data_IF_955220167153
#
_entry.id   IF_955220167153
#
_cell.length_a   1.000
_cell.length_b   1.000
_cell.length_c   1.000
_cell.angle_alpha   90.00
_cell.angle_beta   90.00
_cell.angle_gamma   90.00
#
_symmetry.space_group_name_H-M   'P 1'
#
loop_
_entity.id
_entity.type
_entity.pdbx_description
1 polymer ?
#
# COMPACT_ATOMS: atom_id res chain seq x y z
N UNK A 1 29.00 -21.22 10.44
CA UNK A 1 27.80 -20.83 11.14
C UNK A 1 26.80 -21.46 9.92
N UNK A 2 26.79 -22.42 9.55
CA UNK A 2 25.77 -23.08 8.45
C UNK A 2 25.49 -24.42 8.65
N UNK A 3 25.39 -25.09 9.74
CA UNK A 3 24.66 -26.35 10.54
C UNK A 3 23.98 -26.59 11.39
N UNK A 4 23.76 -25.24 12.09
CA UNK A 4 22.56 -25.25 13.08
C UNK A 4 21.30 -25.24 12.53
N UNK A 5 20.96 -24.01 11.58
CA UNK A 5 19.55 -24.21 11.14
C UNK A 5 18.88 -25.62 10.01
N UNK A 6 19.76 -26.80 9.82
CA UNK A 6 19.32 -27.50 8.88
C UNK A 6 18.69 -28.91 9.86
N UNK A 7 18.96 -28.81 11.05
CA UNK A 7 18.09 -29.57 12.36
C UNK A 7 17.10 -29.52 13.07
N UNK A 8 16.96 -27.96 13.06
CA UNK A 8 15.59 -28.02 13.81
C UNK A 8 13.89 -28.31 12.85
N UNK A 9 14.58 -27.96 11.22
CA UNK A 9 13.24 -27.88 10.86
C UNK A 9 12.88 -28.94 9.82
N UNK A 10 14.07 -30.23 10.17
CA UNK A 10 13.59 -31.54 9.62
C UNK A 10 13.25 -32.77 10.70
N UNK A 11 12.70 -31.82 11.84
CA UNK A 11 11.95 -32.57 12.98
C UNK A 11 10.84 -32.24 13.06
N UNK A 12 10.17 -31.16 12.91
CA UNK A 12 9.14 -30.56 12.98
C UNK A 12 8.01 -31.12 11.58
N UNK A 13 8.95 -31.25 10.54
CA UNK A 13 7.92 -31.34 9.17
C UNK A 13 7.91 -32.96 9.37
N UNK A 14 8.28 -33.73 9.53
CA UNK A 14 7.81 -35.36 10.05
C UNK A 14 6.62 -35.48 10.86
N UNK A 15 6.60 -34.79 11.89
CA UNK A 15 5.91 -34.91 13.04
C UNK A 15 3.94 -34.70 12.64
N UNK A 16 4.90 -33.25 11.50
CA UNK A 16 3.43 -33.10 10.87
C UNK A 16 2.42 -33.94 9.42
N UNK A 17 3.70 -34.41 9.13
CA UNK A 17 3.10 -35.45 8.22
C UNK A 17 2.30 -37.05 8.38
N UNK A 18 2.27 -37.28 9.77
CA UNK A 18 1.56 -38.16 10.42
C UNK A 18 -0.26 -37.97 10.72
N UNK A 19 -0.56 -36.89 10.91
CA UNK A 19 -1.75 -36.49 11.56
C UNK A 19 -2.64 -36.25 10.77
N UNK A 20 -2.54 -36.03 9.67
CA UNK A 20 -4.03 -35.83 8.58
C UNK A 20 -4.74 -37.26 8.43
N UNK A 21 -4.83 -38.05 9.70
CA UNK A 21 -6.21 -38.99 9.89
C UNK A 21 -7.60 -37.90 10.01
N UNK A 22 -8.11 -38.23 8.91
CA UNK A 22 -9.88 -37.43 8.46
C UNK A 22 -10.38 -37.63 9.75
N UNK A 23 -10.42 -36.04 9.89
CA UNK A 23 -10.61 -35.60 11.58
C UNK A 23 -12.58 -35.44 11.49
N UNK A 24 -13.54 -35.79 11.82
CA UNK A 24 -14.52 -35.88 11.52
C UNK A 24 -15.30 -34.90 11.65
N UNK A 25 -15.98 -34.32 10.34
CA UNK A 25 -16.38 -33.34 10.60
C UNK A 25 -18.54 -33.09 11.69
N UNK A 26 -18.01 -32.43 12.46
CA UNK A 26 -18.88 -32.40 13.16
C UNK A 26 -20.40 -31.72 12.68
N UNK A 27 -20.04 -30.28 12.40
CA UNK A 27 -20.87 -29.17 11.63
C UNK A 27 -20.56 -29.08 9.86
N UNK A 28 -21.60 -29.37 9.04
CA UNK A 28 -21.54 -29.34 7.18
C UNK A 28 -21.19 -27.60 7.36
N UNK A 29 -20.69 -27.39 6.39
CA UNK A 29 -19.97 -26.08 6.04
C UNK A 29 -21.62 -24.84 5.75
N UNK A 30 -22.07 -25.44 5.57
CA UNK A 30 -23.64 -24.58 5.09
C UNK A 30 -24.23 -24.28 6.17
N UNK A 31 -24.02 -24.37 7.65
CA UNK A 31 -24.69 -23.52 9.12
C UNK A 31 -23.43 -22.73 9.49
N UNK A 32 -22.30 -22.47 8.85
CA UNK A 32 -21.21 -21.72 9.29
C UNK A 32 -21.83 -20.74 8.72
N UNK A 33 -21.61 -18.93 9.12
CA UNK A 33 -21.90 -18.00 8.12
C UNK A 33 -20.54 -17.57 8.18
N UNK A 34 -19.63 -17.68 9.38
CA UNK A 34 -18.10 -17.23 9.00
C UNK A 34 -17.20 -18.33 9.41
N UNK A 35 -16.18 -18.80 8.27
CA UNK A 35 -15.31 -19.89 8.49
C UNK A 35 -14.01 -18.82 9.48
N UNK A 36 -13.95 -18.09 9.66
CA UNK A 36 -13.11 -17.42 10.80
C UNK A 36 -13.50 -17.35 11.95
N UNK A 37 -14.27 -17.64 12.19
CA UNK A 37 -15.18 -17.64 13.70
C UNK A 37 -15.36 -19.32 14.15
N UNK A 38 -15.05 -19.37 15.40
CA UNK A 38 -15.63 -20.54 16.36
C UNK A 38 -16.79 -20.71 16.45
N UNK A 39 -17.52 -22.05 16.67
CA UNK A 39 -19.06 -22.14 16.29
C UNK A 39 -19.14 -22.89 18.25
N UNK A 40 -20.43 -21.78 18.45
CA UNK A 40 -21.35 -22.15 19.50
C UNK A 40 -22.62 -23.25 19.32
N UNK A 41 -22.65 -24.06 19.61
CA UNK A 41 -23.86 -25.09 19.45
C UNK A 41 -24.33 -25.27 20.80
N UNK A 42 -25.72 -24.95 20.48
CA UNK A 42 -26.48 -25.13 21.53
C UNK A 42 -28.20 -26.20 21.30
N UNK A 43 -27.94 -27.44 21.68
CA UNK A 43 -28.98 -28.13 21.99
C UNK A 43 -30.27 -27.30 23.22
N UNK A 44 -31.48 -27.89 22.70
CA UNK A 44 -32.22 -26.70 23.48
C UNK A 44 -33.67 -27.53 22.97
N UNK A 45 -34.52 -26.85 23.66
CA UNK A 45 -36.08 -27.60 22.99
C UNK A 45 -37.41 -25.96 23.81
N UNK A 46 -38.41 -26.59 23.26
CA UNK A 46 -39.43 -25.53 23.41
C UNK A 46 -40.18 -25.38 25.04
N UNK A 47 -40.22 -26.64 25.03
CA UNK A 47 -40.77 -26.84 26.85
C UNK A 47 -39.41 -26.50 27.88
N UNK A 48 -38.37 -26.20 27.64
CA UNK A 48 -37.37 -26.29 28.79
C UNK A 48 -37.29 -24.62 28.93
N UNK A 49 -37.62 -24.44 30.03
CA UNK A 49 -37.37 -23.31 30.76
C UNK A 49 -36.08 -23.18 31.36
N UNK A 50 -34.86 -23.63 31.54
CA UNK A 50 -33.16 -23.61 31.96
C UNK A 50 -33.20 -23.01 30.31
N UNK A 51 -33.64 -23.57 29.33
CA UNK A 51 -33.26 -22.58 27.62
C UNK A 51 -33.75 -21.43 27.89
N UNK A 52 -34.92 -21.20 28.32
CA UNK A 52 -35.33 -20.16 28.65
C UNK A 52 -34.81 -18.90 28.92
N UNK A 53 -34.56 -19.53 30.23
CA UNK A 53 -33.20 -18.67 30.95
C UNK A 53 -32.50 -17.91 29.99
N UNK A 54 -31.42 -18.89 29.58
CA UNK A 54 -30.52 -18.82 28.52
C UNK A 54 -30.80 -17.86 27.61
N UNK A 55 -31.63 -17.98 26.90
CA UNK A 55 -31.98 -16.75 25.63
C UNK A 55 -32.75 -15.63 26.16
N UNK A 56 -33.61 -15.26 26.80
CA UNK A 56 -33.79 -14.56 27.75
C UNK A 56 -33.70 -13.87 28.10
N UNK A 57 -32.52 -13.87 29.20
CA UNK A 57 -31.67 -13.46 29.86
C UNK A 57 -30.05 -13.66 29.64
N UNK A 58 -29.63 -14.61 30.23
CA UNK A 58 -28.01 -14.60 29.79
C UNK A 58 -27.26 -14.29 28.52
N UNK A 59 -28.02 -14.20 27.25
CA UNK A 59 -27.50 -13.68 25.95
C UNK A 59 -27.68 -12.64 25.59
N UNK A 60 -28.64 -11.85 26.97
CA UNK A 60 -28.51 -10.36 26.44
C UNK A 60 -27.65 -9.66 27.41
N UNK A 61 -27.44 -9.96 28.44
CA UNK A 61 -26.35 -9.31 29.16
C UNK A 61 -25.37 -9.01 28.32
N UNK A 62 -24.88 -7.62 28.12
CA UNK A 62 -24.06 -7.08 26.84
C UNK A 62 -22.73 -7.80 27.00
N UNK A 63 -21.71 -8.06 27.83
CA UNK A 63 -20.97 -8.89 28.44
C UNK A 63 -20.73 -10.14 27.59
N UNK A 64 -21.88 -10.90 27.07
CA UNK A 64 -22.38 -11.89 26.56
C UNK A 64 -22.30 -11.84 25.12
N UNK A 65 -23.50 -11.18 24.78
CA UNK A 65 -23.77 -11.02 23.25
C UNK A 65 -22.41 -10.28 22.77
N UNK A 66 -21.44 -9.16 23.56
CA UNK A 66 -20.37 -9.14 22.29
C UNK A 66 -19.27 -10.30 22.11
N UNK A 67 -19.33 -11.31 23.54
CA UNK A 67 -18.87 -12.91 22.96
C UNK A 67 -19.37 -13.56 22.09
N UNK A 68 -20.62 -13.49 21.43
CA UNK A 68 -21.51 -14.23 21.05
C UNK A 68 -21.68 -13.93 19.65
N UNK A 69 -21.13 -12.66 19.18
CA UNK A 69 -21.46 -11.73 18.17
C UNK A 69 -19.93 -12.19 17.55
N UNK A 70 -18.63 -12.59 18.01
CA UNK A 70 -17.38 -12.99 17.69
C UNK A 70 -17.71 -14.86 17.62
N UNK A 71 -18.79 -15.31 17.37
CA UNK A 71 -18.86 -16.78 17.27
C UNK A 71 -20.23 -17.18 16.06
N UNK A 72 -19.73 -18.39 15.44
CA UNK A 72 -21.41 -18.83 14.60
C UNK A 72 -22.35 -19.50 15.73
N UNK A 73 -23.15 -18.89 16.09
CA UNK A 73 -24.12 -19.37 17.07
C UNK A 73 -25.41 -20.14 16.43
N UNK A 74 -25.38 -21.33 16.73
CA UNK A 74 -26.21 -22.66 16.09
C UNK A 74 -27.60 -22.99 17.12
N UNK A 75 -28.50 -23.49 17.13
CA UNK A 75 -29.58 -23.98 18.10
C UNK A 75 -30.10 -24.86 17.38
N UNK A 76 -30.07 -26.23 18.02
CA UNK A 76 -30.67 -27.58 17.49
C UNK A 76 -31.76 -27.52 18.56
N UNK A 77 -32.86 -27.51 18.08
CA UNK A 77 -34.33 -28.15 18.72
C UNK A 77 -34.70 -30.05 19.16
N UNK A 78 -34.11 -30.36 19.92
CA UNK A 78 -34.22 -31.76 20.31
C UNK A 78 -35.26 -32.63 19.80
N UNK A 79 -36.56 -31.94 19.70
CA UNK A 79 -37.52 -32.57 18.94
C UNK A 79 -37.94 -32.27 17.41
N UNK A 80 -37.32 -32.02 17.05
CA UNK A 80 -37.03 -31.76 15.43
C UNK A 80 -35.50 -32.91 14.67
N UNK A 81 -35.81 -33.48 13.73
CA UNK A 81 -35.53 -34.26 13.23
C UNK A 81 -33.91 -34.09 12.86
N UNK A 82 -33.50 -32.54 12.39
CA UNK A 82 -32.12 -31.68 12.66
C UNK A 82 -31.80 -32.30 13.60
N UNK A 83 -32.63 -31.88 14.67
CA UNK A 83 -31.95 -31.78 16.57
C UNK A 83 -31.56 -33.03 16.97
N UNK A 84 -32.01 -34.28 16.67
CA UNK A 84 -32.26 -35.46 16.93
C UNK A 84 -30.30 -35.71 16.34
N UNK A 85 -30.40 -35.54 14.70
CA UNK A 85 -29.74 -35.97 14.31
C UNK A 85 -28.36 -35.49 14.70
N UNK A 86 -28.15 -34.35 14.81
CA UNK A 86 -27.11 -33.90 15.25
C UNK A 86 -26.86 -33.60 16.86
N UNK A 87 -27.47 -34.56 17.40
CA UNK A 87 -27.46 -34.77 19.01
C UNK A 87 -26.99 -36.32 18.96
N UNK A 88 -27.03 -36.94 18.18
CA UNK A 88 -26.22 -38.41 17.82
C UNK A 88 -24.76 -38.35 17.47
N UNK A 89 -24.49 -37.13 16.37
CA UNK A 89 -22.80 -36.42 16.11
C UNK A 89 -22.17 -36.04 17.37
N UNK A 90 -22.89 -35.43 18.15
CA UNK A 90 -22.42 -34.79 19.62
C UNK A 90 -22.42 -35.72 20.58
N UNK A 91 -22.64 -36.70 20.75
CA UNK A 91 -22.97 -37.68 21.97
C UNK A 91 -21.51 -38.35 22.39
N UNK A 92 -20.11 -38.41 21.66
CA UNK A 92 -18.69 -37.74 21.73
C UNK A 92 -18.22 -37.15 22.73
N UNK A 93 -18.65 -35.95 22.78
CA UNK A 93 -18.56 -34.74 23.68
C UNK A 93 -19.23 -34.17 24.34
N UNK A 94 -20.24 -35.33 25.10
CA UNK A 94 -20.71 -35.51 26.60
C UNK A 94 -22.11 -35.16 27.04
N UNK A 95 -22.47 -35.33 25.38
CA UNK A 95 -24.14 -35.07 25.34
C UNK A 95 -25.08 -36.50 26.07
N UNK A 96 -25.80 -36.26 26.92
CA UNK A 96 -26.29 -37.19 27.32
C UNK A 96 -27.85 -36.86 27.69
N UNK A 97 -28.36 -36.06 26.70
CA UNK A 97 -30.02 -35.87 26.84
C UNK A 97 -30.67 -34.56 27.42
N UNK A 98 -29.65 -34.07 28.29
CA UNK A 98 -29.97 -33.41 29.19
C UNK A 98 -29.78 -31.93 28.41
N UNK A 99 -30.59 -31.23 28.47
CA UNK A 99 -30.92 -29.53 28.05
C UNK A 99 -31.06 -28.65 28.59
N UNK A 100 -30.56 -27.02 28.82
CA UNK A 100 -29.83 -26.63 27.87
C UNK A 100 -28.22 -27.56 27.82
N UNK A 101 -27.68 -28.05 26.26
CA UNK A 101 -26.62 -28.28 26.17
C UNK A 101 -25.57 -27.31 25.11
N UNK A 102 -24.37 -26.86 25.73
CA UNK A 102 -23.57 -26.56 24.71
C UNK A 102 -22.10 -26.73 24.29
N UNK A 103 -21.84 -26.80 23.32
CA UNK A 103 -20.77 -27.27 22.46
C UNK A 103 -19.88 -26.16 21.71
N UNK A 104 -18.43 -25.96 22.26
CA UNK A 104 -17.69 -25.24 21.37
C UNK A 104 -17.38 -25.88 20.50
N UNK A 105 -16.73 -25.38 19.51
CA UNK A 105 -15.99 -26.07 17.57
C UNK A 105 -14.88 -24.90 18.32
N UNK A 106 -13.77 -24.99 17.57
CA UNK A 106 -13.00 -24.10 16.87
C UNK A 106 -13.14 -24.09 15.83
N UNK A 107 -12.01 -23.49 15.29
CA UNK A 107 -12.65 -22.91 13.75
C UNK A 107 -12.27 -24.43 12.61
N UNK A 108 -11.43 -25.00 12.88
CA UNK A 108 -11.43 -26.60 11.95
C UNK A 108 -12.96 -27.19 12.46
N UNK A 109 -14.06 -26.86 12.98
CA UNK A 109 -15.04 -27.57 13.60
C UNK A 109 -14.93 -28.48 14.88
N UNK A 110 -13.76 -28.68 15.27
CA UNK A 110 -13.34 -29.52 16.52
C UNK A 110 -13.73 -28.84 17.56
N UNK A 111 -14.34 -30.37 18.01
CA UNK A 111 -14.83 -29.86 19.77
C UNK A 111 -13.69 -29.10 21.14
N UNK A 112 -14.06 -28.45 21.52
CA UNK A 112 -12.98 -27.52 22.16
C UNK A 112 -13.63 -27.90 23.85
N UNK A 113 -15.08 -27.32 23.71
CA UNK A 113 -15.36 -27.87 25.34
C UNK A 113 -16.85 -27.78 25.14
N UNK A 114 -17.62 -28.51 26.30
CA UNK A 114 -18.87 -28.63 26.39
C UNK A 114 -19.26 -28.32 27.97
N UNK A 115 -20.56 -27.53 27.84
CA UNK A 115 -21.40 -27.30 29.20
C UNK A 115 -22.73 -27.71 29.12
N UNK A 116 -22.72 -28.58 30.58
CA UNK A 116 -24.29 -28.94 30.58
C UNK A 116 -25.42 -27.91 31.51
N UNK A 117 -26.89 -27.75 31.43
CA UNK A 117 -27.63 -26.88 32.08
C UNK A 117 -27.30 -25.69 31.74
N UNK A 118 -28.18 -25.07 32.56
CA UNK A 118 -27.71 -23.25 32.45
C UNK A 118 -27.04 -22.85 33.75
N UNK A 119 -26.38 -21.96 33.09
CA UNK A 119 -24.89 -21.42 33.71
C UNK A 119 -25.37 -19.68 33.83
N UNK A 120 -24.85 -19.33 35.13
CA UNK A 120 -24.61 -17.85 35.59
C UNK A 120 -23.88 -17.33 34.17
N UNK A 121 -24.42 -15.69 34.41
CA UNK A 121 -23.11 -14.82 33.37
C UNK A 121 -21.96 -15.12 33.51
N UNK A 122 -21.25 -15.34 34.62
CA UNK A 122 -19.65 -15.35 34.53
C UNK A 122 -19.24 -16.75 34.19
N UNK A 123 -19.74 -17.54 34.85
CA UNK A 123 -19.59 -19.20 34.11
C UNK A 123 -19.74 -18.93 32.97
N UNK A 124 -20.51 -19.06 31.75
CA UNK A 124 -21.37 -18.60 30.70
C UNK A 124 -19.67 -17.85 29.81
N UNK A 125 -19.87 -16.70 30.35
CA UNK A 125 -18.66 -16.30 30.08
C UNK A 125 -17.12 -16.86 29.66
N UNK A 126 -17.14 -17.17 31.01
CA UNK A 126 -15.86 -18.40 31.02
C UNK A 126 -16.06 -19.36 30.12
N UNK A 127 -16.61 -19.93 30.27
CA UNK A 127 -17.05 -21.04 29.01
C UNK A 127 -16.75 -20.38 27.70
N UNK A 128 -17.67 -19.33 26.93
CA UNK A 128 -17.18 -19.18 25.67
C UNK A 128 -15.58 -18.71 25.68
N UNK A 129 -14.94 -17.89 27.00
CA UNK A 129 -13.89 -17.43 26.85
C UNK A 129 -12.84 -18.36 26.12
N UNK A 130 -13.48 -20.07 26.53
CA UNK A 130 -12.11 -21.28 25.92
C UNK A 130 -12.32 -21.39 24.32
N UNK A 131 -13.12 -21.04 23.61
CA UNK A 131 -13.35 -20.93 21.70
C UNK A 131 -12.76 -19.78 21.62
N UNK A 132 -13.06 -18.53 21.93
CA UNK A 132 -12.54 -16.78 21.84
C UNK A 132 -10.86 -17.05 22.53
N UNK A 133 -10.43 -17.78 23.27
CA UNK A 133 -8.69 -18.10 23.42
C UNK A 133 -8.27 -19.28 22.52
N UNK A 134 -8.48 -19.81 21.55
CA UNK A 134 -8.34 -21.37 20.75
C UNK A 134 -8.50 -21.34 20.11
N UNK A 135 -7.77 -21.31 18.65
CA UNK A 135 -6.89 -22.53 18.03
C UNK A 135 -6.13 -20.95 16.86
N UNK A 136 -5.12 -19.96 17.08
CA UNK A 136 -3.71 -20.15 16.74
C UNK A 136 -2.92 -20.78 18.11
N UNK A 137 -1.57 -21.02 17.64
CA UNK A 137 -0.58 -21.47 18.89
C UNK A 137 -1.21 -20.80 19.95
N UNK A 138 -1.03 -21.47 21.31
CA UNK A 138 -1.39 -20.55 22.42
C UNK A 138 0.01 -19.53 22.97
N UNK A 139 1.08 -19.07 21.80
CA UNK A 139 1.58 -18.53 22.08
C UNK A 139 1.52 -17.46 20.67
N UNK A 140 0.74 -17.62 19.80
CA UNK A 140 1.00 -16.94 18.68
C UNK A 140 0.69 -15.71 18.70
N UNK A 141 1.91 -14.79 18.70
CA UNK A 141 1.52 -13.53 18.35
C UNK A 141 0.41 -12.83 16.86
N UNK A 142 -0.34 -12.68 17.00
CA UNK A 142 -0.97 -11.75 15.92
C UNK A 142 -0.92 -11.09 15.60
N UNK A 143 -0.18 -10.75 14.18
CA UNK A 143 -0.01 -9.62 13.41
C UNK A 143 -1.33 -8.53 12.86
N UNK A 144 -1.41 -7.64 13.45
CA UNK A 144 -2.53 -6.63 12.44
C UNK A 144 -1.83 -5.66 11.96
N UNK A 145 -1.54 -5.75 10.55
CA UNK A 145 -1.44 -4.58 9.74
C UNK A 145 -1.85 -3.19 9.53
N UNK A 146 -2.24 -2.32 10.20
CA UNK A 146 -2.74 -0.97 10.14
C UNK A 146 -2.29 -0.40 9.05
N UNK A 147 -3.10 -0.43 7.59
CA UNK A 147 -3.35 0.20 6.47
C UNK A 147 -3.92 -0.36 5.23
N UNK A 148 -4.43 0.44 4.34
CA UNK A 148 -5.66 0.39 3.38
C UNK A 148 -4.48 0.33 2.11
N UNK A 149 -5.06 -0.70 0.72
CA UNK A 149 -4.42 -0.42 -0.78
C UNK A 149 -4.04 0.72 -1.03
N UNK A 150 -4.95 2.23 -0.34
CA UNK A 150 -4.99 3.33 -0.66
C UNK A 150 -3.21 3.82 -0.42
N UNK A 151 -2.36 3.40 0.57
CA UNK A 151 -1.23 3.28 0.65
C UNK A 151 -0.20 2.87 0.26
N UNK A 152 0.84 3.41 -0.78
CA UNK A 152 2.06 3.10 -1.66
C UNK A 152 2.44 1.62 -0.93
N UNK A 153 2.75 2.02 -0.02
CA UNK A 153 4.18 1.01 0.91
C UNK A 153 2.89 -0.49 1.14
N UNK A 154 1.99 0.11 1.93
CA UNK A 154 0.80 -1.47 1.60
C UNK A 154 0.95 -1.62 0.54
N UNK A 155 0.23 -1.47 -0.43
CA UNK A 155 0.36 -2.05 -1.74
C UNK A 155 1.74 -2.66 -1.91
N UNK A 156 3.14 -2.67 -1.75
CA UNK A 156 3.81 -3.40 -1.77
C UNK A 156 4.07 -3.90 -0.85
N UNK A 157 4.07 -4.34 0.43
CA UNK A 157 4.24 -4.97 1.42
C UNK A 157 2.99 -6.39 0.60
N UNK A 158 1.83 -5.54 0.10
CA UNK A 158 0.98 -7.05 -0.06
C UNK A 158 1.28 -7.65 -1.52
N UNK A 159 1.75 -7.01 -2.35
CA UNK A 159 2.52 -7.32 -3.19
C UNK A 159 3.87 -8.52 -3.07
N UNK A 160 4.32 -7.80 -2.27
CA UNK A 160 5.76 -8.84 -1.55
C UNK A 160 5.11 -9.87 -0.32
N UNK A 161 3.93 -9.55 -0.12
CA UNK A 161 3.39 -10.95 0.43
C UNK A 161 2.59 -11.88 -0.30
N UNK A 162 2.03 -11.87 -1.53
CA UNK A 162 1.33 -12.71 -2.31
C UNK A 162 2.63 -12.98 -3.62
N UNK A 163 3.93 -12.75 -3.52
CA UNK A 163 5.09 -13.09 -4.26
C UNK A 163 6.37 -13.67 -3.44
N UNK A 164 6.55 -13.41 -2.26
CA UNK A 164 7.43 -14.31 -1.84
C UNK A 164 7.06 -15.34 -0.29
N UNK A 165 6.99 -16.53 -0.52
CA UNK A 165 7.05 -17.30 0.34
C UNK A 165 7.53 -17.80 1.83
N UNK A 166 8.45 -16.95 1.94
CA UNK A 166 8.79 -16.42 3.67
C UNK A 166 8.16 -15.60 3.84
N UNK A 167 8.01 -14.58 3.45
CA UNK A 167 6.84 -13.61 3.89
C UNK A 167 5.66 -13.90 4.42
N UNK A 168 5.02 -14.65 3.03
CA UNK A 168 3.45 -15.46 3.15
C UNK A 168 3.53 -16.35 4.15
N UNK A 169 4.51 -17.23 4.53
CA UNK A 169 4.84 -18.58 5.72
C UNK A 169 4.70 -17.83 6.76
N UNK A 170 5.06 -16.59 7.23
CA UNK A 170 5.27 -15.68 8.28
C UNK A 170 3.75 -15.09 8.76
N UNK A 171 3.28 -14.47 7.11
CA UNK A 171 1.72 -14.00 8.03
C UNK A 171 0.77 -15.09 7.91
N UNK A 172 0.75 -16.46 7.63
CA UNK A 172 -0.08 -17.55 7.76
C UNK A 172 0.00 -17.94 9.06
N UNK A 173 1.73 -17.94 9.79
CA UNK A 173 2.19 -18.26 10.91
C UNK A 173 1.47 -17.01 12.09
N UNK A 174 1.64 -15.92 11.90
CA UNK A 174 1.05 -15.18 12.64
C UNK A 174 -0.35 -14.63 12.46
N UNK A 175 -0.83 -15.60 11.82
CA UNK A 175 -2.83 -14.99 11.72
C UNK A 175 -2.86 -13.85 11.55
N UNK A 176 -2.36 -13.25 10.13
CA UNK A 176 -2.39 -11.71 9.84
C UNK A 176 -3.46 -11.33 9.74
N UNK A 177 -4.07 -10.22 9.82
CA UNK A 177 -5.00 -9.25 9.88
C UNK A 177 -4.47 -8.05 9.50
N UNK A 178 -5.98 -7.27 8.49
CA UNK A 178 -5.53 -6.00 7.75
C UNK A 178 -6.73 -5.13 8.44
N UNK A 179 -6.00 -4.09 9.00
CA UNK A 179 -6.98 -2.96 9.04
C UNK A 179 -7.30 -1.62 8.10
N UNK A 180 -8.16 -0.92 7.32
CA UNK A 180 -8.36 0.27 6.82
C UNK A 180 -8.56 1.16 8.12
N UNK A 181 -7.66 2.08 8.44
CA UNK A 181 -8.03 2.72 9.33
C UNK A 181 -9.16 4.02 9.34
N UNK A 182 -9.09 3.70 7.55
CA UNK A 182 -10.29 4.75 6.79
C UNK A 182 -11.94 4.53 7.01
N UNK A 183 -12.07 2.96 8.00
CA UNK A 183 -13.10 2.15 7.90
C UNK A 183 -13.52 2.29 9.61
N UNK A 184 -14.91 2.71 9.92
CA UNK A 184 -15.12 3.28 11.28
C UNK A 184 -16.00 1.57 12.02
N UNK A 185 -16.60 0.67 11.02
CA UNK A 185 -16.88 -0.25 11.38
C UNK A 185 -15.90 -1.43 11.52
N UNK A 186 -14.90 -1.33 11.17
CA UNK A 186 -13.23 -2.36 11.10
C UNK A 186 -13.68 -3.17 12.46
N UNK A 187 -13.00 -4.27 12.59
CA UNK A 187 -13.23 -4.88 13.70
C UNK A 187 -11.93 -4.64 14.47
N UNK A 188 -10.94 -3.99 13.92
CA UNK A 188 -9.91 -3.96 14.62
C UNK A 188 -9.60 -2.31 14.85
N UNK A 189 -10.32 -1.48 14.27
CA UNK A 189 -10.43 0.40 14.63
C UNK A 189 -9.90 0.52 16.16
N UNK A 190 -9.43 -0.02 16.93
CA UNK A 190 -9.30 -0.32 18.30
C UNK A 190 -8.07 -0.05 18.35
N UNK A 191 -7.05 -0.17 17.19
CA UNK A 191 -5.89 -0.19 17.05
C UNK A 191 -5.20 0.89 15.76
N UNK A 192 -5.76 1.59 15.65
CA UNK A 192 -5.62 2.55 14.78
C UNK A 192 -4.91 3.83 15.43
N UNK A 193 -5.29 4.48 16.42
CA UNK A 193 -4.34 5.53 17.31
C UNK A 193 -3.03 5.04 17.08
N UNK A 194 -3.03 3.58 17.31
CA UNK A 194 -0.84 3.13 16.49
C UNK A 194 -0.78 3.88 15.34
N UNK A 195 -1.19 3.72 14.22
CA UNK A 195 -1.12 4.71 13.21
C UNK A 195 -0.30 5.86 13.13
N UNK A 196 -1.74 6.62 13.67
CA UNK A 196 -1.54 8.10 14.21
C UNK A 196 -0.44 8.51 14.86
N UNK A 197 -0.63 7.52 16.17
CA UNK A 197 1.11 7.93 16.82
C UNK A 197 2.06 7.55 15.91
N UNK A 198 2.61 6.72 15.44
CA UNK A 198 3.51 6.36 14.73
C UNK A 198 3.63 7.51 13.69
N UNK A 199 2.51 7.97 12.95
CA UNK A 199 2.48 8.67 11.89
C UNK A 199 3.09 8.02 10.74
N UNK A 200 2.63 6.56 10.34
CA UNK A 200 3.65 5.56 9.32
C UNK A 200 2.33 4.85 8.94
N UNK A 201 2.27 4.42 7.79
CA UNK A 201 1.65 3.65 6.90
C UNK A 201 2.17 2.72 6.03
N UNK A 202 1.63 1.12 6.16
CA UNK A 202 1.13 0.17 7.35
C UNK A 202 2.34 -0.11 8.78
N UNK A 203 1.21 0.24 9.75
CA UNK A 203 1.89 -0.08 10.85
C UNK A 203 1.66 -1.64 10.95
N UNK A 204 2.57 -2.37 11.65
CA UNK A 204 2.45 -3.25 11.60
C UNK A 204 2.67 -3.45 13.63
N UNK A 205 1.07 -4.46 14.20
CA UNK A 205 0.82 -4.11 15.57
C UNK A 205 0.65 -6.12 15.42
N UNK A 206 1.67 -6.33 17.03
CA UNK A 206 2.07 -7.51 17.21
C UNK A 206 0.96 -7.47 18.68
N UNK A 207 -0.13 -8.29 18.74
CA UNK A 207 -0.83 -8.66 19.81
C UNK A 207 -0.64 -9.76 20.86
N UNK A 208 -0.91 -10.40 21.95
CA UNK A 208 -1.12 -11.01 22.48
C UNK A 208 -2.67 -11.74 22.24
N UNK A 209 -2.96 -12.72 22.56
CA UNK A 209 -4.27 -13.27 22.56
C UNK A 209 -5.49 -12.20 23.36
N UNK A 210 -4.95 -12.06 23.88
CA UNK A 210 -5.89 -11.08 25.00
C UNK A 210 -6.05 -9.67 24.67
N UNK A 211 -5.53 -9.45 23.26
CA UNK A 211 -5.53 -8.20 22.84
C UNK A 211 -4.43 -7.12 23.05
N UNK A 212 -3.97 -7.46 23.95
CA UNK A 212 -2.56 -6.25 24.61
C UNK A 212 -1.75 -6.36 23.12
N UNK A 213 -1.16 -4.88 23.20
CA UNK A 213 -0.20 -4.66 22.28
C UNK A 213 1.04 -5.08 23.12
N UNK A 214 1.97 -6.22 22.29
CA UNK A 214 3.23 -6.79 22.69
C UNK A 214 4.37 -5.89 22.24
N UNK A 215 4.19 -5.73 20.41
CA UNK A 215 5.25 -4.71 19.85
C UNK A 215 4.44 -3.99 18.50
N UNK A 216 5.48 -3.27 17.59
CA UNK A 216 4.87 -2.84 16.94
C UNK A 216 6.10 -2.51 15.83
N UNK A 217 6.07 -2.50 14.15
CA UNK A 217 6.80 -2.09 13.27
C UNK A 217 6.05 -1.47 12.62
N UNK A 218 6.73 0.28 12.69
CA UNK A 218 6.20 1.02 11.98
C UNK A 218 6.94 1.09 10.61
N UNK A 219 6.13 1.33 9.44
CA UNK A 219 6.20 1.53 7.84
C UNK A 219 6.76 0.02 7.24
N UNK A 220 6.67 -0.16 5.75
CA UNK A 220 7.44 -1.31 5.47
C UNK A 220 8.52 -1.30 4.26
N UNK A 221 9.61 -1.20 4.33
CA UNK A 221 10.85 -1.12 3.59
C UNK A 221 11.55 -2.29 2.69
N UNK A 222 10.85 -3.76 2.52
CA UNK A 222 10.84 -4.26 1.74
C UNK A 222 11.44 -5.49 2.64
N UNK A 223 11.29 -6.41 2.10
CA UNK A 223 10.71 -8.23 2.69
C UNK A 223 12.00 -8.45 3.73
N UNK A 224 13.26 -8.47 3.52
CA UNK A 224 14.69 -8.42 4.25
C UNK A 224 14.71 -7.54 5.36
N UNK A 225 13.98 -6.67 5.48
CA UNK A 225 14.65 -5.40 7.05
C UNK A 225 13.13 -5.75 7.72
N UNK A 226 11.79 -6.14 6.74
CA UNK A 226 11.17 -6.79 7.75
C UNK A 226 11.20 -7.96 8.05
N UNK A 227 11.99 -8.71 7.18
CA UNK A 227 12.30 -9.91 8.63
C UNK A 227 13.40 -10.26 9.88
N UNK A 228 14.52 -9.31 9.38
CA UNK A 228 15.47 -8.64 10.24
C UNK A 228 14.70 -7.84 11.63
N UNK A 229 13.84 -7.10 11.30
CA UNK A 229 12.45 -6.08 12.19
C UNK A 229 12.13 -7.54 12.95
N UNK A 230 11.02 -8.44 12.21
CA UNK A 230 10.70 -9.66 12.88
C UNK A 230 12.01 -10.75 14.06
N UNK A 231 12.84 -11.01 13.01
CA UNK A 231 13.95 -11.67 14.36
C UNK A 231 14.53 -11.17 15.28
N UNK A 232 14.39 -10.03 15.58
CA UNK A 232 15.06 -8.34 16.71
C UNK A 232 13.71 -8.70 17.44
N UNK A 233 12.58 -8.79 17.00
CA UNK A 233 11.04 -9.18 17.82
C UNK A 233 11.33 -10.25 18.55
N UNK A 234 12.11 -11.36 17.88
CA UNK A 234 11.49 -12.73 18.35
C UNK A 234 13.01 -12.96 19.61
N UNK A 235 14.01 -12.58 19.18
CA UNK A 235 14.91 -12.97 20.58
C UNK A 235 14.49 -11.18 21.40
N UNK A 236 13.90 -10.66 21.60
CA UNK A 236 13.66 -9.69 22.70
C UNK A 236 12.65 -10.25 23.63
N UNK A 237 11.89 -10.79 23.52
CA UNK A 237 11.03 -11.87 24.08
C UNK A 237 11.24 -12.92 25.31
N UNK A 238 12.14 -11.95 26.05
CA UNK A 238 12.39 -12.33 27.55
C UNK A 238 12.60 -11.18 27.88
N UNK A 239 10.86 -10.75 28.88
CA UNK A 239 10.43 -9.38 29.41
C UNK A 239 12.04 -8.95 30.06
N UNK A 240 11.47 -7.74 29.49
CA UNK A 240 11.98 -6.53 30.41
C UNK A 240 12.72 -4.87 29.45
N UNK A 241 12.60 -4.75 28.48
CA UNK A 241 12.64 -3.27 28.11
C UNK A 241 11.47 -2.33 28.07
N UNK A 242 11.97 -1.07 29.34
CA UNK A 242 10.96 0.03 29.13
C UNK A 242 10.80 0.74 28.21
N UNK A 243 9.82 1.31 28.16
CA UNK A 243 8.97 2.21 27.05
C UNK A 243 10.03 2.78 26.83
N UNK A 244 10.75 3.92 27.75
CA UNK A 244 11.93 4.86 27.24
C UNK A 244 13.05 4.84 26.38
N UNK A 245 13.41 3.30 25.89
CA UNK A 245 14.98 3.34 25.60
C UNK A 245 14.52 3.29 24.03
N UNK A 246 12.82 2.90 23.71
CA UNK A 246 12.26 2.94 22.61
C UNK A 246 12.43 4.13 22.08
N UNK A 247 11.88 4.92 22.75
CA UNK A 247 11.48 6.55 22.52
C UNK A 247 13.17 7.54 22.21
N UNK A 248 14.23 7.03 22.59
CA UNK A 248 15.60 7.65 22.45
C UNK A 248 16.17 6.92 20.98
N UNK A 249 15.90 6.19 20.40
CA UNK A 249 16.36 5.98 18.98
C UNK A 249 15.12 5.88 18.30
N UNK A 250 13.91 6.82 18.71
CA UNK A 250 13.09 7.54 18.22
C UNK A 250 13.23 8.95 17.90
N UNK A 251 14.25 9.52 18.44
CA UNK A 251 14.48 10.82 18.06
C UNK A 251 15.40 11.41 17.10
N UNK A 252 16.15 9.95 16.79
CA UNK A 252 16.67 9.34 15.49
C UNK A 252 16.09 9.65 14.14
N UNK A 253 15.08 8.08 14.36
CA UNK A 253 14.53 8.29 13.14
C UNK A 253 13.41 9.59 13.29
N UNK A 254 13.16 10.09 14.16
CA UNK A 254 12.15 11.59 14.24
C UNK A 254 12.48 12.42 13.70
N UNK A 255 13.97 13.07 13.42
CA UNK A 255 14.67 13.63 12.21
C UNK A 255 14.63 13.12 10.61
N UNK A 256 14.23 11.67 10.49
CA UNK A 256 14.30 10.96 9.15
C UNK A 256 12.60 11.06 9.08
N UNK A 257 11.75 10.70 9.61
CA UNK A 257 9.89 10.71 9.83
C UNK A 257 9.73 12.27 9.80
N UNK A 258 10.75 13.41 10.22
CA UNK A 258 9.77 14.36 9.85
C UNK A 258 10.31 15.30 8.62
N UNK A 259 11.50 14.50 8.12
CA UNK A 259 11.50 14.80 6.45
C UNK A 259 10.47 13.94 5.56
N UNK A 260 9.98 12.87 6.36
CA UNK A 260 8.96 11.99 5.33
C UNK A 260 7.80 12.25 5.96
N UNK A 261 7.21 12.85 6.90
CA UNK A 261 6.06 13.91 6.87
C UNK A 261 6.21 14.69 6.20
N UNK A 262 7.01 15.91 5.77
CA UNK A 262 6.92 16.63 4.42
C UNK A 262 6.39 15.67 3.44
N UNK A 263 7.37 14.79 2.97
CA UNK A 263 7.06 14.55 2.21
C UNK A 263 5.62 13.66 1.97
N UNK A 264 5.21 13.06 2.94
CA UNK A 264 3.68 12.63 2.52
C UNK A 264 2.38 13.48 3.14
N UNK A 265 3.31 14.64 3.84
CA UNK A 265 1.90 16.04 3.64
C UNK A 265 1.23 16.09 2.17
N UNK A 266 2.69 16.18 0.99
CA UNK A 266 2.80 16.41 -0.16
C UNK A 266 1.59 15.47 -0.88
N UNK A 267 1.94 14.14 -0.82
CA UNK A 267 0.96 12.89 -0.98
C UNK A 267 -0.09 12.90 -0.79
N UNK A 268 -0.48 12.98 0.46
CA UNK A 268 -2.23 13.50 1.15
C UNK A 268 -2.56 14.73 0.40
N UNK A 269 -1.80 15.31 0.13
CA UNK A 269 -2.93 16.51 -1.09
C UNK A 269 -3.30 16.54 -2.45
N UNK A 270 -2.98 15.11 -2.66
CA UNK A 270 -3.44 14.71 -3.71
C UNK A 270 -2.24 14.90 -4.80
N UNK A 271 -1.70 15.74 -4.42
CA UNK A 271 -0.28 15.49 -5.60
C UNK A 271 1.21 14.93 -5.50
N UNK A 272 1.75 14.51 -6.05
CA UNK A 272 2.99 13.40 -6.41
C UNK A 272 4.19 14.72 -7.52
N UNK A 273 5.34 14.09 -6.20
CA UNK A 273 6.20 15.02 -7.08
C UNK A 273 6.91 14.07 -8.22
N UNK A 274 7.64 14.93 -9.11
CA UNK A 274 8.26 13.98 -10.02
C UNK A 274 9.54 14.74 -10.46
N UNK A 275 10.55 14.29 -10.14
CA UNK A 275 12.20 14.86 -10.29
C UNK A 275 12.17 13.87 -11.87
N UNK A 276 12.36 14.96 -12.84
CA UNK A 276 13.04 14.60 -14.13
C UNK A 276 14.43 15.13 -14.54
N UNK A 277 15.47 14.23 -15.49
CA UNK A 277 16.17 14.73 -16.06
C UNK A 277 16.25 14.75 -17.72
N UNK A 278 16.34 15.40 -18.47
CA UNK A 278 15.95 15.10 -19.95
C UNK A 278 16.98 15.46 -20.81
N UNK A 279 17.41 14.84 -22.02
CA UNK A 279 17.82 15.19 -23.40
C UNK A 279 16.90 15.85 -24.16
N UNK A 280 17.19 16.63 -25.24
CA UNK A 280 16.50 16.83 -25.84
C UNK A 280 17.61 17.53 -27.45
N UNK A 281 16.85 17.44 -28.53
CA UNK A 281 17.02 18.07 -29.58
C UNK A 281 16.26 19.28 -30.53
N UNK A 282 16.67 20.24 -30.30
CA UNK A 282 15.97 21.46 -30.61
C UNK A 282 16.38 22.41 -31.61
N UNK A 283 15.63 23.00 -32.75
CA UNK A 283 16.23 23.92 -33.76
C UNK A 283 15.26 25.11 -33.54
N UNK A 284 15.69 26.19 -34.33
CA UNK A 284 14.73 27.57 -34.61
C UNK A 284 14.49 26.70 -36.21
N UNK A 285 12.68 27.38 -35.97
CA UNK A 285 11.83 27.16 -37.12
C UNK A 285 11.94 28.51 -38.06
N UNK A 286 11.30 29.50 -38.92
CA UNK A 286 11.15 30.46 -39.41
C UNK A 286 12.49 30.87 -40.78
N UNK A 287 12.46 32.15 -40.92
CA UNK A 287 13.23 32.98 -41.79
C UNK A 287 14.72 33.47 -41.09
N UNK A 288 15.22 32.85 -40.84
CA UNK A 288 16.53 33.30 -40.05
C UNK A 288 18.11 32.50 -40.31
N UNK A 289 19.34 32.98 -40.12
CA UNK A 289 20.27 32.24 -40.49
C UNK A 289 20.54 30.86 -39.84
N UNK A 290 19.89 30.52 -38.85
CA UNK A 290 20.11 29.56 -37.62
C UNK A 290 18.97 28.62 -37.94
N UNK A 291 18.41 28.95 -38.94
CA UNK A 291 17.24 27.81 -39.32
C UNK A 291 17.70 26.36 -39.29
N UNK A 292 17.08 25.74 -39.00
CA UNK A 292 17.28 24.27 -39.29
C UNK A 292 18.62 24.06 -38.14
N UNK A 293 18.91 24.58 -37.96
CA UNK A 293 20.12 24.10 -36.55
C UNK A 293 20.03 23.31 -36.12
N UNK A 294 20.64 22.34 -35.80
CA UNK A 294 20.26 21.21 -34.28
C UNK A 294 21.50 21.66 -33.58
N UNK A 295 20.10 21.61 -32.13
CA UNK A 295 20.89 22.13 -31.10
C UNK A 295 20.40 20.89 -30.05
N UNK A 296 21.38 20.75 -29.36
CA UNK A 296 21.76 19.59 -28.23
C UNK A 296 21.24 20.18 -26.74
N UNK A 297 20.77 19.45 -25.94
CA UNK A 297 20.47 20.06 -24.91
C UNK A 297 20.25 19.10 -23.72
N UNK A 298 20.41 19.60 -22.70
CA UNK A 298 19.78 18.79 -21.31
C UNK A 298 19.02 19.36 -20.56
N UNK A 299 18.01 18.93 -19.69
CA UNK A 299 17.17 19.99 -18.86
C UNK A 299 16.79 18.93 -17.60
N UNK A 300 16.91 19.28 -16.39
CA UNK A 300 16.17 19.04 -15.41
C UNK A 300 14.66 19.61 -14.79
N UNK A 301 13.94 18.72 -14.23
CA UNK A 301 12.63 19.15 -14.00
C UNK A 301 12.15 18.39 -12.79
N UNK A 302 11.36 19.46 -11.88
CA UNK A 302 10.64 19.21 -10.94
C UNK A 302 9.10 19.70 -10.71
N UNK A 303 8.58 18.57 -11.04
CA UNK A 303 6.77 18.88 -11.50
C UNK A 303 5.73 18.14 -10.53
N UNK A 304 4.99 19.00 -10.32
CA UNK A 304 3.79 17.95 -9.20
C UNK A 304 2.80 17.49 -10.19
N UNK A 305 2.15 16.15 -9.91
CA UNK A 305 1.28 15.62 -10.76
C UNK A 305 0.22 15.37 -9.69
N UNK A 306 -1.28 15.46 -9.79
CA UNK A 306 -2.34 15.62 -9.41
C UNK A 306 -3.20 14.91 -10.75
N UNK A 307 -3.87 13.97 -9.57
CA UNK A 307 -4.83 13.01 -10.30
C UNK A 307 -6.66 13.83 -10.58
N UNK A 308 -7.32 14.19 -11.27
CA UNK A 308 -8.68 15.07 -11.47
C UNK A 308 -9.83 14.14 -11.44
N UNK A 309 -9.61 12.93 -12.11
CA UNK A 309 -10.54 12.09 -12.04
C UNK A 309 -10.80 11.01 -10.76
N UNK A 310 -12.10 10.64 -10.54
CA UNK A 310 -11.99 9.56 -9.41
C UNK A 310 -11.21 8.11 -10.22
N UNK A 311 -11.50 8.18 -11.79
CA UNK A 311 -10.81 6.54 -12.31
C UNK A 311 -9.45 6.66 -12.05
N UNK A 312 -8.56 7.43 -12.07
CA UNK A 312 -7.41 7.61 -11.34
C UNK A 312 -6.58 8.23 -12.73
N UNK A 313 -7.42 8.46 -14.15
CA UNK A 313 -6.96 8.36 -15.22
C UNK A 313 -6.42 9.43 -16.23
N UNK A 314 -7.24 10.77 -15.49
CA UNK A 314 -6.69 12.04 -15.72
C UNK A 314 -5.64 12.57 -14.42
N UNK A 315 -4.76 13.40 -14.70
CA UNK A 315 -3.80 13.95 -14.16
C UNK A 315 -3.29 15.30 -15.01
N UNK A 316 -3.53 16.23 -14.00
CA UNK A 316 -2.91 17.55 -14.52
C UNK A 316 -1.44 18.02 -13.79
N UNK A 317 -0.52 18.34 -14.51
CA UNK A 317 0.76 18.60 -14.20
C UNK A 317 1.28 19.59 -14.27
N UNK A 318 2.14 20.46 -13.43
CA UNK A 318 2.45 21.86 -13.38
C UNK A 318 3.95 21.69 -12.64
N UNK A 319 5.01 22.47 -12.92
CA UNK A 319 6.78 22.53 -12.52
C UNK A 319 7.42 23.36 -12.93
N UNK A 320 8.55 23.23 -12.89
CA UNK A 320 9.34 23.79 -13.32
C UNK A 320 10.34 23.38 -13.82
N UNK A 321 11.06 23.86 -14.75
CA UNK A 321 12.24 22.68 -15.99
C UNK A 321 12.90 24.07 -16.06
N UNK A 322 14.51 23.43 -15.82
CA UNK A 322 15.76 24.72 -16.55
C UNK A 322 16.74 23.43 -17.40
N UNK A 323 16.47 24.00 -18.90
CA UNK A 323 16.54 23.85 -19.69
C UNK A 323 18.04 24.20 -20.30
N UNK A 324 19.10 23.57 -21.19
CA UNK A 324 20.10 24.08 -21.78
C UNK A 324 19.92 23.71 -23.30
N UNK A 325 19.75 24.64 -24.08
CA UNK A 325 19.92 24.55 -25.45
C UNK A 325 20.74 25.10 -26.11
N UNK A 326 21.90 24.33 -26.98
CA UNK A 326 22.60 24.73 -27.57
C UNK A 326 23.46 23.89 -28.64
N UNK A 327 23.65 24.76 -29.63
CA UNK A 327 24.41 24.24 -31.11
C UNK A 327 25.56 25.05 -32.00
N UNK A 328 26.40 24.56 -32.45
CA UNK A 328 27.24 25.07 -33.24
C UNK A 328 27.10 25.06 -34.82
N UNK A 329 27.57 25.37 -35.59
CA UNK A 329 27.16 25.26 -36.98
C UNK A 329 28.76 26.01 -37.62
N UNK A 330 29.22 24.69 -38.23
CA UNK A 330 30.83 24.94 -38.64
C UNK A 330 30.80 25.34 -40.07
N UNK A 331 30.93 26.33 -39.98
CA UNK A 331 31.31 27.64 -40.35
C UNK A 331 32.80 27.39 -41.20
N UNK A 332 33.29 27.54 -42.69
CA UNK A 332 34.95 27.72 -42.95
C UNK A 332 35.04 28.65 -42.66
N UNK A 333 34.97 29.69 -42.31
CA UNK A 333 35.56 30.94 -42.16
C UNK A 333 35.75 31.76 -40.29
N UNK A 334 34.57 31.01 -39.45
CA UNK A 334 33.93 31.40 -38.09
C UNK A 334 32.78 30.43 -37.93
N UNK A 335 33.11 29.99 -36.99
CA UNK A 335 31.62 29.04 -36.17
C UNK A 335 30.60 30.15 -36.03
N UNK A 336 29.17 29.43 -36.28
CA UNK A 336 28.17 30.32 -35.49
C UNK A 336 27.84 29.06 -34.55
N UNK A 337 27.11 30.29 -33.46
CA UNK A 337 26.95 28.95 -32.04
C UNK A 337 25.89 29.66 -31.40
N UNK A 338 24.49 29.06 -30.84
CA UNK A 338 23.57 29.52 -30.08
C UNK A 338 23.73 28.86 -28.90
N UNK A 339 23.10 29.38 -27.68
CA UNK A 339 23.18 28.74 -26.69
C UNK A 339 21.89 29.28 -25.54
N UNK A 340 21.08 28.58 -25.01
CA UNK A 340 19.58 29.31 -24.60
C UNK A 340 19.81 28.47 -23.74
N UNK A 341 19.50 29.16 -21.97
CA UNK A 341 18.88 28.81 -20.65
C UNK A 341 17.15 29.43 -20.80
N UNK A 342 16.56 27.99 -20.21
CA UNK A 342 15.43 28.11 -20.35
C UNK A 342 15.21 27.75 -19.05
N UNK A 343 13.96 28.50 -18.43
CA UNK A 343 13.05 27.97 -16.86
C UNK A 343 11.93 28.38 -17.19
N UNK A 344 11.50 27.33 -17.21
CA UNK A 344 10.25 27.01 -18.03
C UNK A 344 9.09 26.27 -17.42
N UNK A 345 7.76 26.57 -17.30
CA UNK A 345 6.73 26.75 -16.29
C UNK A 345 5.60 25.88 -16.86
N UNK A 346 5.86 24.29 -17.17
CA UNK A 346 4.86 23.42 -17.81
C UNK A 346 3.56 23.56 -16.55
N UNK A 347 2.61 23.34 -17.91
CA UNK A 347 0.81 22.77 -17.42
C UNK A 347 0.50 22.53 -18.45
N UNK A 348 0.54 21.01 -18.33
CA UNK A 348 0.16 19.49 -18.61
C UNK A 348 -0.96 19.13 -18.30
N UNK A 349 -1.72 18.20 -19.52
CA UNK A 349 -2.71 17.43 -19.18
C UNK A 349 -2.28 16.25 -19.15
N UNK A 350 -2.14 15.06 -18.27
CA UNK A 350 -1.85 13.54 -18.65
C UNK A 350 -3.12 12.83 -18.97
N UNK A 351 -3.87 11.82 -19.68
CA UNK A 351 -4.33 10.97 -19.54
C UNK A 351 -3.90 9.59 -19.90
N UNK A 352 -4.46 8.44 -19.03
CA UNK A 352 -3.72 6.91 -19.54
C UNK A 352 -4.47 6.32 -20.73
N UNK A 353 -3.94 6.36 -21.70
CA UNK A 353 -4.34 5.64 -22.70
C UNK A 353 -4.41 3.79 -23.12
N UNK A 354 -3.44 3.29 -22.45
CA UNK A 354 -3.93 2.08 -22.37
C UNK A 354 -2.37 1.41 -21.47
N UNK A 355 -2.65 -0.23 -20.79
CA UNK A 355 -1.44 -0.58 -19.87
C UNK A 355 -1.42 -1.80 -20.49
N UNK A 356 0.16 -2.17 -21.12
CA UNK A 356 0.72 -3.26 -21.63
C UNK A 356 1.39 -4.49 -20.97
N UNK A 357 1.13 -5.48 -20.91
CA UNK A 357 1.81 -6.39 -20.21
C UNK A 357 3.16 -6.56 -20.80
N UNK A 358 4.55 -6.52 -20.70
CA UNK A 358 5.83 -6.46 -21.14
C UNK A 358 6.77 -6.89 -20.32
N UNK A 359 7.09 -8.33 -20.46
CA UNK A 359 7.75 -9.37 -19.64
C UNK A 359 7.83 -9.36 -18.22
N UNK A 360 6.11 -9.55 -17.98
CA UNK A 360 6.10 -9.39 -16.42
C UNK A 360 5.67 -8.17 -15.81
N UNK A 361 5.93 -7.03 -16.21
CA UNK A 361 5.71 -5.92 -16.22
C UNK A 361 4.46 -4.65 -16.67
N UNK A 362 3.72 -4.48 -15.55
CA UNK A 362 3.01 -3.41 -16.34
C UNK A 362 3.53 -2.41 -16.61
N UNK A 363 3.41 -1.79 -18.08
CA UNK A 363 4.19 -0.58 -18.77
C UNK A 363 2.91 0.07 -19.13
N UNK A 364 2.76 1.24 -18.62
CA UNK A 364 1.70 2.46 -18.80
C UNK A 364 2.27 3.14 -19.62
N UNK A 365 0.96 3.58 -20.82
CA UNK A 365 1.46 4.28 -21.91
C UNK A 365 0.31 5.26 -21.81
N UNK A 366 0.68 6.42 -21.52
CA UNK A 366 0.12 7.55 -21.28
C UNK A 366 0.10 9.05 -22.20
N UNK A 367 -0.71 9.57 -22.86
CA UNK A 367 -0.68 11.05 -23.45
C UNK A 367 -0.27 12.17 -22.81
N UNK A 368 0.53 12.84 -22.36
CA UNK A 368 0.53 14.32 -22.17
C UNK A 368 0.45 15.34 -23.36
N UNK A 369 -0.01 16.54 -22.98
CA UNK A 369 -0.31 17.55 -23.76
C UNK A 369 -0.51 19.01 -22.60
N UNK A 370 0.09 20.04 -23.81
CA UNK A 370 -0.08 21.35 -22.46
C UNK A 370 0.89 22.76 -23.45
N UNK A 371 0.44 23.29 -22.04
CA UNK A 371 1.19 24.71 -22.26
C UNK A 371 2.26 24.85 -21.74
N UNK A 372 3.57 25.82 -21.95
CA UNK A 372 4.68 25.89 -21.40
C UNK A 372 4.83 27.56 -21.24
N UNK A 373 5.19 28.11 -20.38
CA UNK A 373 6.03 29.52 -20.64
C UNK A 373 7.40 29.54 -20.21
N UNK A 374 8.14 30.24 -20.68
CA UNK A 374 9.85 30.43 -20.21
C UNK A 374 10.28 31.36 -20.28
N UNK A 375 11.02 31.66 -19.46
CA UNK A 375 11.81 32.95 -18.88
C UNK A 375 13.50 32.37 -19.31
N UNK A 376 13.97 33.71 -20.21
CA UNK A 376 15.16 33.43 -20.69
C UNK A 376 16.65 33.88 -20.07
N UNK A 377 17.07 33.96 -19.01
CA UNK A 377 17.65 34.31 -18.05
C UNK A 377 18.95 34.70 -18.71
N UNK A 378 19.80 34.20 -19.60
CA UNK A 378 20.70 33.90 -20.45
C UNK A 378 21.07 33.51 -21.88
N UNK A 379 21.52 33.76 -22.85
CA UNK A 379 21.40 33.22 -23.79
C UNK A 379 23.25 33.90 -23.96
N UNK A 380 23.40 32.79 -25.41
CA UNK A 380 24.68 33.62 -25.79
C UNK A 380 24.60 32.97 -27.28
N UNK A 381 24.56 34.35 -27.87
CA UNK A 381 24.11 34.54 -29.66
C UNK A 381 25.49 34.77 -30.30
N UNK A 382 26.03 33.80 -31.35
CA UNK A 382 27.51 34.12 -32.20
C UNK A 382 27.07 34.45 -33.57
N UNK A 383 26.65 35.20 -34.28
CA UNK A 383 26.07 34.83 -35.93
C UNK A 383 26.46 36.15 -36.50
N UNK A 384 27.60 36.10 -37.70
CA UNK A 384 28.08 36.89 -37.96
C UNK A 384 27.51 38.09 -39.13
N UNK A 385 26.38 37.79 -39.34
CA UNK A 385 25.24 38.20 -40.49
C UNK A 385 24.51 39.24 -39.70
N UNK A 386 24.11 39.28 -38.48
CA UNK A 386 23.39 39.89 -37.86
C UNK A 386 23.57 41.18 -36.98
N UNK A 387 23.58 42.65 -37.46
CA UNK A 387 24.64 43.67 -37.63
C UNK A 387 24.15 44.38 -36.24
N UNK A 388 24.44 44.94 -35.63
CA UNK A 388 24.66 45.90 -34.31
C UNK A 388 23.32 46.02 -34.03
N UNK A 389 22.55 45.00 -32.88
CA UNK A 389 21.35 45.75 -32.21
C UNK A 389 20.16 44.00 -32.56
N UNK A 390 21.17 43.22 -32.55
CA UNK A 390 20.37 41.44 -32.46
C UNK A 390 20.18 41.30 -31.10
N UNK A 391 18.76 41.39 -30.53
CA UNK A 391 19.45 40.66 -28.85
C UNK A 391 18.04 39.43 -28.90
N UNK A 392 18.51 38.53 -28.09
CA UNK A 392 16.81 37.32 -27.92
C UNK A 392 15.89 38.01 -27.01
N UNK A 393 15.22 37.79 -27.25
CA UNK A 393 14.02 37.43 -25.91
C UNK A 393 14.01 37.12 -25.01
N UNK A 394 13.62 37.58 -23.87
CA UNK A 394 14.05 36.88 -22.47
C UNK A 394 12.76 36.05 -22.27
N UNK A 395 11.50 36.10 -23.15
CA UNK A 395 10.90 35.17 -22.81
C UNK A 395 10.08 34.14 -23.91
N UNK A 396 9.70 33.42 -23.93
CA UNK A 396 9.29 32.06 -24.77
C UNK A 396 8.18 31.08 -24.23
N UNK A 397 7.05 31.07 -25.53
CA UNK A 397 6.08 29.98 -24.81
C UNK A 397 5.66 29.12 -25.97
N UNK A 398 5.02 28.08 -25.34
CA UNK A 398 4.53 27.44 -26.37
C UNK A 398 3.19 25.92 -26.15
N UNK A 399 3.35 25.06 -26.78
CA UNK A 399 2.57 23.97 -26.69
C UNK A 399 3.88 23.00 -26.83
N UNK A 400 3.38 21.57 -25.69
CA UNK A 400 4.04 20.04 -26.04
C UNK A 400 2.89 19.13 -26.07
N UNK A 401 3.14 18.27 -26.61
CA UNK A 401 2.40 17.05 -26.75
C UNK A 401 3.76 15.96 -26.89
N UNK A 402 3.47 14.74 -25.92
CA UNK A 402 4.28 14.04 -25.67
C UNK A 402 3.54 12.43 -25.35
N UNK A 403 4.15 10.97 -25.50
CA UNK A 403 3.80 10.08 -24.88
C UNK A 403 5.14 9.85 -23.85
N UNK A 404 4.36 9.30 -22.96
CA UNK A 404 4.95 9.11 -21.18
C UNK A 404 4.61 7.54 -21.40
N UNK A 405 5.79 6.82 -21.13
CA UNK A 405 5.88 5.16 -20.81
C UNK A 405 6.36 4.97 -19.47
N UNK A 406 4.95 4.36 -18.37
CA UNK A 406 5.68 4.71 -16.83
C UNK A 406 5.67 2.87 -16.66
N UNK A 407 6.62 2.87 -15.93
CA UNK A 407 6.81 1.39 -15.46
C UNK A 407 7.23 1.45 -13.79
N UNK A 408 6.21 1.92 -12.71
CA UNK A 408 6.87 1.92 -11.51
C UNK A 408 7.07 3.31 -11.39
N UNK A 409 8.03 3.40 -10.40
CA UNK A 409 8.53 4.97 -10.38
C UNK A 409 9.42 5.73 -11.47
N UNK A 410 9.66 4.41 -12.27
CA UNK A 410 10.08 5.43 -13.72
C UNK A 410 8.68 5.73 -14.75
N UNK A 411 9.59 7.13 -15.58
CA UNK A 411 8.50 7.63 -16.45
C UNK A 411 9.69 8.14 -17.74
N UNK A 412 9.39 7.51 -18.99
CA UNK A 412 9.96 8.01 -20.13
C UNK A 412 9.49 8.42 -20.98
N UNK A 413 9.56 9.97 -21.17
CA UNK A 413 8.56 10.64 -22.11
C UNK A 413 9.55 10.76 -23.02
N UNK A 414 8.75 10.78 -24.12
CA UNK A 414 8.85 11.11 -25.99
C UNK A 414 7.95 12.29 -26.21
N UNK A 415 8.54 13.76 -26.68
CA UNK A 415 7.61 14.67 -26.87
C UNK A 415 8.17 15.55 -27.23
N UNK A 416 6.96 16.26 -28.26
CA UNK A 416 7.42 17.26 -29.29
C UNK A 416 6.65 18.60 -28.86
N UNK A 417 7.65 19.67 -28.60
CA UNK A 417 7.35 21.08 -28.22
C UNK A 417 7.49 22.04 -29.46
N UNK A 418 6.53 23.33 -29.46
CA UNK A 418 6.52 24.12 -30.47
C UNK A 418 6.28 25.26 -29.70
N UNK A 419 7.26 26.50 -29.52
CA UNK A 419 7.73 28.02 -29.43
C UNK A 419 6.44 28.65 -30.16
N UNK A 420 5.71 29.45 -29.53
CA UNK A 420 4.99 30.74 -30.77
C UNK A 420 5.64 32.25 -30.53
N UNK A 421 6.64 32.20 -29.39
CA UNK A 421 7.62 33.71 -29.19
C UNK A 421 8.61 33.66 -29.76
N UNK A 422 8.60 34.62 -31.10
CA UNK A 422 9.99 34.48 -31.94
C UNK A 422 10.93 35.35 -31.06
N UNK A 423 12.09 34.82 -31.38
CA UNK A 423 13.43 34.44 -30.13
C UNK A 423 14.40 35.63 -30.88
N UNK A 424 14.26 36.73 -31.66
CA UNK A 424 14.48 37.61 -31.94
C UNK A 424 13.90 39.09 -31.86
N UNK A 425 14.45 39.67 -30.82
CA UNK A 425 14.32 40.69 -30.92
C UNK A 425 14.62 42.06 -31.58
N UNK A 426 14.28 43.05 -32.15
CA UNK A 426 14.60 44.05 -33.03
C UNK A 426 14.25 44.39 -34.48
N UNK A 427 14.51 45.31 -35.78
CA UNK A 427 13.98 45.49 -36.72
C UNK A 427 14.93 44.95 -37.78
N UNK A 428 15.45 43.81 -37.41
CA UNK A 428 16.48 43.00 -38.44
C UNK A 428 15.18 42.12 -39.29
N UNK A 429 13.69 41.74 -39.05
CA UNK A 429 13.51 41.15 -40.36
C UNK A 429 13.67 39.49 -40.07
N UNK A 430 14.21 38.91 -38.96
CA UNK A 430 14.74 37.56 -38.88
C UNK A 430 13.43 36.98 -37.97
N UNK A 431 12.70 36.48 -38.15
CA UNK A 431 11.86 35.58 -37.35
C UNK A 431 12.56 33.77 -37.41
N UNK A 432 12.12 33.29 -35.71
CA UNK A 432 13.16 32.28 -35.12
C UNK A 432 11.75 31.70 -34.33
N UNK A 433 11.51 30.57 -33.88
CA UNK A 433 10.58 29.83 -33.12
C UNK A 433 11.52 28.35 -32.90
N UNK A 434 11.66 28.34 -31.61
CA UNK A 434 11.96 27.35 -30.69
C UNK A 434 11.00 26.16 -30.79
N UNK A 435 11.39 24.87 -31.32
CA UNK A 435 11.00 23.73 -31.83
C UNK A 435 12.24 22.58 -31.10
N UNK A 436 11.67 21.57 -30.04
CA UNK A 436 12.57 20.68 -29.94
C UNK A 436 11.57 19.25 -29.87
N UNK A 437 12.12 18.25 -30.43
CA UNK A 437 12.08 16.85 -29.97
C UNK A 437 13.02 16.65 -28.54
N UNK A 438 11.92 15.84 -27.30
CA UNK A 438 11.94 15.86 -26.09
C UNK A 438 12.20 14.41 -25.46
N UNK A 439 13.44 13.88 -25.13
CA UNK A 439 13.38 12.64 -24.49
C UNK A 439 13.85 12.69 -23.17
N UNK A 440 12.97 12.69 -22.45
CA UNK A 440 12.89 12.93 -20.66
C UNK A 440 13.25 11.53 -20.44
N UNK A 441 13.72 11.22 -19.05
CA UNK A 441 13.23 10.29 -18.08
C UNK A 441 13.26 10.91 -16.40
N UNK A 442 12.14 10.38 -15.74
CA UNK A 442 11.58 11.06 -14.57
C UNK A 442 11.37 9.94 -13.82
N UNK A 443 11.70 10.12 -12.48
CA UNK A 443 11.87 9.31 -11.06
C UNK A 443 10.18 9.62 -10.75
N UNK A 444 9.06 9.36 -10.41
CA UNK A 444 8.16 9.53 -9.57
C UNK A 444 8.87 9.48 -7.71
N UNK A 445 8.80 10.46 -7.41
CA UNK A 445 8.89 10.76 -6.01
C UNK A 445 7.97 10.33 -5.31
N UNK A 446 7.08 9.66 -4.76
CA UNK A 446 6.13 9.45 -4.43
C UNK A 446 5.37 7.99 -4.26
N UNK A 447 6.05 7.16 -5.23
CA UNK A 447 5.37 5.26 -5.46
C UNK A 447 6.14 4.71 -4.58
#
# INVERSE_FOLDING_TARGET
MKNIIKGFLSSAIIIFLTSAISAKEYIPSKYISDKNKPVLVMFTASWCQPCGIMKNIVFKEAGIKKRLERLNVLFFDIDTEEGKHFSEIFRDTGFKGSIPFFVLLDTHGQPLASLTGAAEENDFAAFLDKALKGTGDENALKMICIGSEKYVQCLQFFNDLDSIAELKAVSDSLSMAVTDPDDPDDPYSEYDYISTVSNTCPTFVFTNPDGDVVAGIAGYYGHEDFMNSLDRLSTTYALDVPYKEVLHQSEKHRKIIESQKKYDRLVVSGWRIDAGISTNVSFLSGNNPLKNMPRTGYGISVAGRRILNKAGTVSFNVGLSFDSWGGRKRSTERPEYIREYLLRLPLEIETDLFTVNAAGFPLEIKFRAGLWGAWIPGHTLSVMSLGNGMDMNSWDAGVTAAIALQAGSFDMTFGYSRGFIDQFSGENGFHAYNNAFLIGIAVNIGD
#
